data_IF_661208794715
#
_entry.id   IF_661208794715
#
_cell.length_a   1.000
_cell.length_b   1.000
_cell.length_c   1.000
_cell.angle_alpha   90.00
_cell.angle_beta   90.00
_cell.angle_gamma   90.00
#
_symmetry.space_group_name_H-M   'P 1'
#
loop_
_entity.id
_entity.type
_entity.pdbx_description
1 polymer ?
#
# COMPACT_ATOMS: atom_id res chain seq x y z
N UNK A 1 10.16 -27.29 -9.01
CA UNK A 1 11.01 -25.70 -9.63
C UNK A 1 10.36 -24.74 -9.82
N UNK A 2 9.99 -24.14 -8.40
CA UNK A 2 9.16 -22.74 -8.39
C UNK A 2 10.09 -21.88 -8.99
N UNK A 3 9.67 -21.19 -10.00
CA UNK A 3 10.04 -19.77 -10.35
C UNK A 3 10.46 -18.87 -9.27
N UNK A 4 11.76 -18.48 -8.69
CA UNK A 4 12.40 -17.64 -8.06
C UNK A 4 12.07 -15.95 -9.01
N UNK A 5 10.66 -15.66 -9.07
CA UNK A 5 10.88 -14.56 -10.03
C UNK A 5 10.97 -13.54 -8.81
N UNK A 6 12.48 -12.88 -8.51
CA UNK A 6 13.04 -12.21 -7.50
C UNK A 6 12.11 -11.22 -7.79
N UNK A 7 11.19 -11.05 -6.37
CA UNK A 7 10.66 -9.79 -6.45
C UNK A 7 11.18 -8.28 -5.94
N UNK A 8 11.27 -7.34 -6.72
CA UNK A 8 12.34 -6.42 -6.78
C UNK A 8 10.74 -5.49 -6.12
N UNK A 9 11.48 -5.49 -5.20
CA UNK A 9 10.97 -3.88 -4.21
C UNK A 9 11.10 -2.46 -5.15
N UNK A 10 10.20 -1.67 -4.90
CA UNK A 10 9.54 -0.40 -5.87
C UNK A 10 10.73 0.40 -5.31
N UNK A 11 11.95 1.41 -5.96
CA UNK A 11 12.12 2.31 -5.39
C UNK A 11 13.17 2.48 -4.46
N UNK A 12 13.42 0.84 -4.53
CA UNK A 12 14.25 0.17 -3.54
C UNK A 12 16.08 0.89 -3.03
N UNK A 13 16.26 1.60 -4.18
CA UNK A 13 17.68 2.53 -4.76
C UNK A 13 17.38 4.04 -3.89
N UNK A 14 16.17 4.63 -4.08
CA UNK A 14 15.61 5.67 -3.84
C UNK A 14 15.21 5.56 -2.28
N UNK A 15 14.66 4.68 -2.16
CA UNK A 15 14.36 4.41 -0.41
C UNK A 15 15.32 4.63 0.70
N UNK A 16 16.28 3.88 0.17
CA UNK A 16 17.12 3.61 1.16
C UNK A 16 18.03 5.01 1.40
N UNK A 17 18.56 5.75 0.03
CA UNK A 17 18.95 6.39 0.08
C UNK A 17 18.34 7.64 0.88
N UNK A 18 17.14 8.07 0.86
CA UNK A 18 16.50 8.87 1.01
C UNK A 18 15.95 8.45 2.73
N UNK A 19 16.19 7.15 3.37
CA UNK A 19 16.12 7.02 5.08
C UNK A 19 17.12 7.30 5.36
N UNK A 20 18.33 7.39 4.78
CA UNK A 20 19.94 7.59 4.57
C UNK A 20 20.17 6.22 6.06
N UNK A 21 19.88 5.17 4.94
CA UNK A 21 20.07 3.85 6.26
C UNK A 21 21.39 3.97 7.25
N UNK A 22 22.04 3.53 8.02
CA UNK A 22 23.13 3.52 8.24
C UNK A 22 23.46 2.31 9.80
N UNK A 23 24.47 2.00 10.50
CA UNK A 23 24.88 0.70 11.21
C UNK A 23 23.86 1.39 12.31
N UNK A 24 23.97 0.67 12.85
CA UNK A 24 23.23 0.65 14.69
C UNK A 24 21.73 1.14 14.63
N UNK A 25 21.17 1.77 13.40
CA UNK A 25 19.78 2.44 13.20
C UNK A 25 18.90 1.77 14.10
N UNK A 26 17.84 2.06 14.41
CA UNK A 26 16.51 1.59 14.70
C UNK A 26 15.41 2.30 13.35
N UNK A 27 14.70 1.27 12.27
CA UNK A 27 14.09 1.38 11.34
C UNK A 27 12.73 0.84 11.58
N UNK A 28 11.88 1.09 11.03
CA UNK A 28 10.47 1.13 11.13
C UNK A 28 10.24 0.40 9.02
N UNK A 29 9.61 -0.45 9.41
CA UNK A 29 8.21 -0.98 7.65
C UNK A 29 7.19 -0.87 8.19
N UNK A 30 6.05 -0.02 7.81
CA UNK A 30 5.03 -0.04 8.85
C UNK A 30 3.86 -0.50 7.15
N UNK A 31 4.70 -1.54 6.40
CA UNK A 31 3.89 -2.06 5.34
C UNK A 31 5.02 -2.89 4.63
N UNK A 32 5.55 -3.79 5.23
CA UNK A 32 6.72 -5.13 4.97
C UNK A 32 6.24 -5.87 3.66
N UNK A 33 5.29 -6.45 3.64
CA UNK A 33 4.85 -7.09 2.92
C UNK A 33 5.62 -8.75 2.76
N UNK A 34 6.37 -8.76 1.62
CA UNK A 34 7.49 -10.02 1.08
C UNK A 34 8.73 -9.33 2.22
N UNK A 35 8.72 -8.27 2.72
CA UNK A 35 9.89 -7.91 3.46
C UNK A 35 11.09 -7.94 2.29
N UNK A 36 10.67 -7.14 1.29
CA UNK A 36 11.93 -6.82 -0.10
C UNK A 36 12.72 -5.85 0.79
N UNK A 37 11.58 -4.25 1.08
CA UNK A 37 12.31 -3.63 1.61
C UNK A 37 13.47 -3.63 2.80
N UNK A 38 12.58 -3.96 3.78
CA UNK A 38 13.07 -4.77 5.12
C UNK A 38 14.45 -5.04 5.03
N UNK A 39 14.34 -6.69 4.27
CA UNK A 39 15.98 -7.15 3.99
C UNK A 39 17.10 -6.15 3.60
N UNK A 40 16.50 -5.14 2.70
CA UNK A 40 17.88 -4.54 1.99
C UNK A 40 18.42 -3.29 3.66
N UNK A 41 17.27 -2.37 3.92
CA UNK A 41 17.26 -1.92 5.28
C UNK A 41 18.30 -2.72 6.45
N UNK A 42 18.31 -3.99 6.52
CA UNK A 42 18.48 -4.77 7.77
C UNK A 42 19.94 -4.87 7.21
N UNK A 43 20.48 -5.34 5.78
CA UNK A 43 21.36 -5.27 5.09
C UNK A 43 22.21 -4.09 5.33
N UNK A 44 21.80 -2.80 5.05
CA UNK A 44 22.19 -1.47 4.66
C UNK A 44 22.86 -1.24 6.22
N UNK A 45 21.92 -1.63 7.10
CA UNK A 45 22.19 -1.06 9.03
C UNK A 45 23.27 -2.34 9.71
N UNK A 46 23.56 -3.28 8.74
CA UNK A 46 24.66 -4.17 9.14
C UNK A 46 25.20 -3.43 10.58
N UNK A 47 26.16 -4.05 10.86
CA UNK A 47 25.57 -5.11 11.60
C UNK A 47 24.80 -5.18 12.81
N UNK A 48 24.32 -4.01 13.36
CA UNK A 48 24.15 -4.25 14.44
C UNK A 48 22.23 -3.04 14.27
N UNK A 49 22.40 -2.32 13.29
CA UNK A 49 20.98 -2.05 13.12
C UNK A 49 19.58 -2.94 13.39
N UNK A 50 18.34 -2.61 13.61
CA UNK A 50 17.46 -3.06 14.46
C UNK A 50 16.25 -2.41 13.32
N UNK A 51 14.98 -3.31 12.70
CA UNK A 51 14.11 -3.22 12.18
C UNK A 51 12.83 -3.48 12.95
N UNK A 52 11.59 -2.90 13.06
CA UNK A 52 9.91 -3.48 13.51
C UNK A 52 9.61 -3.18 12.12
N UNK A 53 8.89 -4.65 12.03
CA UNK A 53 8.14 -4.15 10.64
C UNK A 53 6.89 -4.67 11.19
N UNK A 54 5.98 -3.83 10.96
CA UNK A 54 4.10 -4.37 10.26
C UNK A 54 3.57 -4.79 9.18
N UNK A 55 2.59 -5.43 9.61
CA UNK A 55 1.85 -5.76 8.09
C UNK A 55 0.72 -6.24 8.55
N UNK A 56 -0.33 -5.73 8.05
CA UNK A 56 -2.01 -6.17 8.28
C UNK A 56 -2.10 -7.84 7.77
N UNK A 57 -1.46 -8.26 7.11
CA UNK A 57 -1.86 -9.24 6.43
C UNK A 57 -0.69 -10.76 7.22
N UNK A 58 -1.84 -11.25 7.58
CA UNK A 58 -0.92 -12.08 8.63
C UNK A 58 -0.02 -13.28 7.68
N UNK A 59 -0.72 -13.61 6.42
CA UNK A 59 0.05 -14.59 5.23
C UNK A 59 0.95 -14.15 4.88
N UNK A 60 0.94 -12.53 4.27
CA UNK A 60 2.14 -12.19 3.88
C UNK A 60 3.18 -12.03 4.85
N UNK A 61 3.10 -11.99 6.12
CA UNK A 61 4.20 -11.56 7.19
C UNK A 61 4.57 -12.65 7.19
N UNK A 62 4.03 -13.99 7.29
CA UNK A 62 4.68 -15.88 7.33
C UNK A 62 6.04 -15.46 6.52
N UNK A 63 5.30 -15.21 5.45
CA UNK A 63 6.62 -14.97 4.20
C UNK A 63 7.86 -14.33 4.43
N UNK A 64 7.04 -13.13 5.29
CA UNK A 64 8.33 -12.29 5.50
C UNK A 64 9.04 -12.73 6.64
N UNK A 65 8.70 -13.39 7.75
CA UNK A 65 9.49 -13.87 8.21
C UNK A 65 10.83 -14.94 7.81
N UNK A 66 9.95 -16.18 7.14
CA UNK A 66 10.89 -16.71 6.80
C UNK A 66 11.97 -15.95 5.81
N UNK A 67 11.74 -14.82 4.95
CA UNK A 67 12.73 -14.29 4.08
C UNK A 67 13.68 -13.05 5.07
N UNK A 68 13.08 -13.10 5.91
CA UNK A 68 14.42 -12.37 7.20
C UNK A 68 14.75 -13.22 8.00
N UNK A 69 14.57 -14.51 8.18
CA UNK A 69 15.27 -15.00 9.37
C UNK A 69 16.70 -15.01 9.81
N UNK A 70 17.52 -14.71 8.55
CA UNK A 70 18.95 -14.69 8.54
C UNK A 70 18.98 -13.54 9.20
N UNK A 71 18.33 -12.23 9.22
CA UNK A 71 18.46 -11.18 10.51
C UNK A 71 18.70 -11.24 12.05
N UNK A 72 17.91 -13.00 12.21
CA UNK A 72 17.85 -12.83 13.42
C UNK A 72 17.02 -12.02 14.32
N UNK A 73 17.39 -11.89 15.45
CA UNK A 73 16.84 -10.57 16.68
C UNK A 73 16.67 -8.86 15.95
N UNK A 74 17.33 -9.01 15.20
CA UNK A 74 17.27 -7.20 14.12
C UNK A 74 16.56 -7.61 13.45
N UNK A 75 15.65 -8.19 13.01
CA UNK A 75 14.00 -8.26 12.86
C UNK A 75 13.27 -8.97 13.80
N UNK A 76 12.22 -7.59 14.28
CA UNK A 76 10.83 -7.88 14.96
C UNK A 76 9.64 -7.99 13.84
N UNK A 77 8.98 -8.72 13.63
CA UNK A 77 8.03 -8.35 12.87
C UNK A 77 6.78 -8.69 13.50
N UNK A 78 5.28 -8.10 13.23
CA UNK A 78 4.24 -8.45 14.10
C UNK A 78 3.26 -7.69 13.21
N UNK A 79 2.31 -8.30 13.52
CA UNK A 79 0.78 -8.01 12.40
C UNK A 79 0.20 -6.84 13.31
N UNK A 80 0.22 -5.89 12.41
CA UNK A 80 -0.48 -4.67 12.64
C UNK A 80 -0.75 -3.97 11.52
N UNK A 81 -1.56 -2.58 12.23
CA UNK A 81 -1.57 -1.65 11.15
C UNK A 81 -0.49 -0.47 10.88
N UNK A 82 -0.37 0.12 10.23
CA UNK A 82 0.74 1.60 10.00
C UNK A 82 0.21 2.60 11.32
N UNK A 83 -0.99 2.59 12.05
CA UNK A 83 -1.25 3.55 12.48
C UNK A 83 -1.10 3.11 13.90
N UNK A 84 -0.47 2.22 13.98
CA UNK A 84 -0.12 1.17 15.26
C UNK A 84 1.38 1.31 15.47
N UNK A 85 2.29 2.25 14.91
CA UNK A 85 3.63 2.18 14.94
C UNK A 85 3.82 3.53 16.23
N UNK A 86 3.15 4.03 16.66
CA UNK A 86 3.36 4.82 17.74
C UNK A 86 3.17 3.75 19.17
N UNK A 87 2.28 3.14 19.04
CA UNK A 87 1.80 2.26 20.42
C UNK A 87 3.35 1.29 20.05
N UNK A 88 3.67 0.69 18.82
CA UNK A 88 4.73 -0.51 18.68
C UNK A 88 5.95 -0.31 18.96
N UNK A 89 6.15 1.76 19.11
CA UNK A 89 7.78 1.83 19.38
C UNK A 89 7.74 2.42 20.69
N UNK A 90 6.55 2.58 21.09
CA UNK A 90 6.35 3.05 22.88
C UNK A 90 7.05 4.70 22.80
N UNK A 91 8.40 4.40 23.70
CA UNK A 91 9.08 5.64 24.07
C UNK A 91 10.23 5.34 22.52
N UNK A 92 10.32 4.40 22.33
CA UNK A 92 11.82 4.38 21.11
C UNK A 92 11.39 5.17 20.40
N UNK A 93 12.75 6.09 19.48
CA UNK A 93 12.43 6.69 18.56
C UNK A 93 13.45 6.03 17.77
N UNK A 94 12.49 6.46 15.99
CA UNK A 94 12.95 5.93 15.19
C UNK A 94 14.12 6.70 14.02
N UNK A 95 15.22 6.06 13.25
CA UNK A 95 16.16 6.70 12.21
C UNK A 95 15.37 6.68 11.01
N UNK A 96 14.45 5.74 10.76
CA UNK A 96 14.14 5.66 9.70
C UNK A 96 12.96 5.05 9.85
N UNK A 97 11.60 5.79 8.99
CA UNK A 97 10.30 4.99 8.55
C UNK A 97 9.78 4.99 7.18
N UNK A 98 9.67 3.75 6.40
CA UNK A 98 9.10 3.71 5.39
C UNK A 98 7.76 2.97 5.54
N UNK A 99 7.59 3.54 4.39
CA UNK A 99 5.47 2.80 4.31
C UNK A 99 5.53 3.02 2.98
N UNK A 100 5.64 1.65 2.09
CA UNK A 100 5.11 1.15 1.23
C UNK A 100 3.72 0.77 0.64
N UNK A 101 3.19 1.88 0.53
CA UNK A 101 1.42 2.17 0.73
C UNK A 101 0.57 1.06 -0.60
N UNK A 102 -0.50 -0.02 -0.59
CA UNK A 102 -0.89 -0.65 -1.30
C UNK A 102 -1.23 -1.99 -1.27
N UNK A 103 -0.73 -2.55 -1.63
CA UNK A 103 -0.58 -4.45 -2.12
C UNK A 103 0.45 -4.47 -2.68
N UNK A 104 0.54 -5.82 -1.62
CA UNK A 104 1.90 -6.83 -1.96
C UNK A 104 1.85 -7.52 -3.46
N UNK A 105 3.09 -7.84 -4.03
CA UNK A 105 2.43 -9.13 -5.01
C UNK A 105 2.29 -10.54 -5.03
N UNK A 106 2.40 -11.21 -3.53
CA UNK A 106 1.34 -11.82 -3.03
C UNK A 106 -0.17 -12.23 -3.52
N UNK A 107 -0.66 -10.89 -2.79
CA UNK A 107 -1.90 -10.89 -2.32
C UNK A 107 -2.20 -10.50 -4.09
N UNK A 108 -1.90 -9.44 -4.55
CA UNK A 108 -1.95 -9.19 -6.35
C UNK A 108 -2.33 -10.71 -6.96
N UNK A 109 -0.98 -11.68 -7.13
CA UNK A 109 -0.95 -13.05 -7.70
C UNK A 109 -1.80 -14.00 -7.49
N UNK A 110 -1.87 -13.99 -5.94
CA UNK A 110 -2.86 -15.28 -5.86
C UNK A 110 -4.60 -14.74 -6.00
N UNK A 111 -5.28 -16.05 -7.04
CA UNK A 111 -6.44 -15.54 -7.34
C UNK A 111 -7.85 -15.65 -6.31
N UNK A 112 -7.17 -16.27 -5.28
CA UNK A 112 -8.18 -16.44 -4.27
C UNK A 112 -8.01 -15.52 -3.14
N UNK A 113 -6.92 -14.51 -3.04
CA UNK A 113 -7.11 -13.11 -2.51
C UNK A 113 -8.23 -12.15 -3.05
N UNK A 114 -8.66 -12.23 -4.61
CA UNK A 114 -9.58 -11.34 -4.96
C UNK A 114 -9.02 -10.19 -5.67
N UNK A 115 -7.67 -9.97 -5.25
CA UNK A 115 -7.16 -8.41 -5.37
C UNK A 115 -7.13 -7.94 -7.00
N UNK A 116 -7.14 -9.44 -8.03
CA UNK A 116 -7.12 -9.14 -9.61
C UNK A 116 -8.03 -9.53 -10.08
N UNK A 117 -8.60 -9.64 -11.10
CA UNK A 117 -9.44 -9.72 -12.26
C UNK A 117 -8.65 -10.12 -13.54
N UNK A 118 -7.24 -10.82 -13.55
CA UNK A 118 -6.50 -11.47 -14.59
C UNK A 118 -6.89 -13.15 -14.80
N UNK A 119 -6.96 -13.25 -13.48
CA UNK A 119 -7.31 -14.46 -13.16
C UNK A 119 -8.60 -14.82 -12.03
N UNK A 120 -10.11 -15.46 -12.33
CA UNK A 120 -11.34 -15.85 -11.68
C UNK A 120 -10.41 -15.85 -10.38
N UNK A 121 -11.50 -15.64 -9.36
CA UNK A 121 -11.34 -15.91 -8.38
C UNK A 121 -12.26 -15.49 -6.98
N UNK A 122 -12.35 -15.82 -6.09
CA UNK A 122 -13.35 -15.02 -5.16
C UNK A 122 -13.03 -13.51 -4.50
N UNK A 123 -14.35 -12.63 -5.04
CA UNK A 123 -14.78 -11.38 -4.72
C UNK A 123 -14.19 -11.15 -3.37
N UNK A 124 -12.89 -11.13 -3.18
CA UNK A 124 -12.80 -10.82 -1.16
C UNK A 124 -11.72 -9.63 -1.21
N UNK A 125 -10.96 -9.28 -1.30
CA UNK A 125 -9.75 -7.76 -1.42
C UNK A 125 -9.53 -7.80 0.06
N UNK A 126 -9.67 -8.25 1.29
CA UNK A 126 -9.68 -8.33 2.50
C UNK A 126 -7.14 -8.20 2.47
N UNK A 127 -7.59 -7.53 2.74
CA UNK A 127 -5.54 -7.68 3.60
C UNK A 127 -5.97 -8.42 4.57
N UNK A 128 -6.71 -8.38 5.68
CA UNK A 128 -6.77 -9.11 7.04
C UNK A 128 -7.86 -10.24 6.63
N UNK A 129 -8.22 -11.46 6.52
CA UNK A 129 -9.12 -12.20 6.12
C UNK A 129 -9.87 -12.33 7.14
N UNK A 130 -9.23 -12.22 8.51
CA UNK A 130 -9.39 -12.36 9.77
C UNK A 130 -10.87 -12.09 10.19
N UNK A 131 -11.34 -10.62 9.35
CA UNK A 131 -11.82 -9.53 9.64
C UNK A 131 -12.60 -9.16 8.71
N UNK A 132 -13.79 -7.72 8.97
CA UNK A 132 -14.27 -7.11 8.03
C UNK A 132 -14.51 -7.67 6.77
N UNK A 133 -15.80 -6.91 5.95
CA UNK A 133 -16.30 -7.20 5.07
C UNK A 133 -15.53 -7.28 3.42
N UNK A 134 -16.11 -8.16 3.09
CA UNK A 134 -15.09 -8.70 1.23
C UNK A 134 -15.99 -7.52 0.46
N UNK A 135 -15.17 -7.57 -0.73
CA UNK A 135 -15.35 -6.72 -1.68
C UNK A 135 -17.01 -7.61 -2.07
N UNK A 136 -17.05 -9.11 -2.09
CA UNK A 136 -18.36 -9.40 -2.54
C UNK A 136 -19.49 -8.80 -1.37
N UNK A 137 -19.45 -8.70 -0.45
CA UNK A 137 -20.23 -7.63 0.34
C UNK A 137 -20.62 -6.63 -0.10
N UNK A 138 -19.29 -5.60 0.07
CA UNK A 138 -19.75 -4.37 -0.59
C UNK A 138 -20.97 -4.54 -1.77
N UNK A 139 -19.96 -5.66 -2.82
CA UNK A 139 -20.91 -4.98 -4.39
C UNK A 139 -22.41 -5.52 -4.16
N UNK A 140 -22.78 -6.46 -3.04
CA UNK A 140 -24.55 -6.64 -2.91
C UNK A 140 -24.90 -5.92 -2.49
N UNK A 141 -24.45 -5.36 -0.86
CA UNK A 141 -25.27 -4.78 -0.10
C UNK A 141 -25.30 -3.52 -0.04
N UNK A 142 -24.52 -2.98 -0.78
CA UNK A 142 -23.95 -1.17 -0.97
C UNK A 142 -25.09 -1.03 -1.47
N UNK A 143 -25.70 -0.03 -1.11
CA UNK A 143 -27.08 1.11 -2.09
C UNK A 143 -26.40 1.20 -3.42
N UNK A 144 -26.93 1.53 -4.74
CA UNK A 144 -26.54 2.07 -5.88
C UNK A 144 -26.02 3.35 -5.47
N UNK A 145 -26.77 4.01 -5.11
CA UNK A 145 -26.43 5.84 -4.71
C UNK A 145 -24.31 5.17 -4.13
N UNK A 146 -24.75 5.04 -3.18
CA UNK A 146 -23.72 5.01 -2.09
C UNK A 146 -22.50 4.24 -2.91
N UNK A 147 -22.58 2.99 -3.72
CA UNK A 147 -21.88 2.52 -4.01
C UNK A 147 -20.98 3.39 -5.28
N UNK A 148 -22.28 4.27 -5.95
CA UNK A 148 -21.73 5.23 -7.45
C UNK A 148 -20.57 6.63 -6.85
N UNK A 149 -21.25 6.93 -5.21
CA UNK A 149 -20.30 7.79 -4.83
C UNK A 149 -18.90 7.07 -3.87
N UNK A 150 -18.77 5.97 -3.47
CA UNK A 150 -17.65 5.37 -3.37
C UNK A 150 -16.98 4.95 -4.71
N UNK A 151 -16.98 4.41 -5.54
CA UNK A 151 -16.46 4.11 -6.95
C UNK A 151 -15.67 5.61 -7.25
N UNK A 152 -16.46 6.66 -7.18
CA UNK A 152 -16.28 8.04 -8.01
C UNK A 152 -15.18 8.58 -7.19
N UNK A 153 -15.51 8.38 -5.54
CA UNK A 153 -14.41 9.29 -4.55
C UNK A 153 -13.05 8.15 -4.55
N UNK A 154 -12.94 6.73 -4.65
CA UNK A 154 -12.09 5.78 -4.39
C UNK A 154 -10.80 5.51 -5.26
N UNK A 155 -12.45 5.20 -6.67
CA UNK A 155 -11.64 5.30 -8.03
C UNK A 155 -11.18 6.33 -9.05
N UNK A 156 -11.58 7.50 -8.66
CA UNK A 156 -11.65 8.26 -9.68
C UNK A 156 -12.58 8.37 -10.89
N UNK A 157 -13.12 7.60 -10.77
CA UNK A 157 -14.12 6.22 -11.69
C UNK A 157 -15.55 7.53 -12.12
N UNK A 158 -15.14 8.37 -13.48
CA UNK A 158 -16.19 9.16 -14.38
C UNK A 158 -17.49 8.76 -14.59
N UNK A 159 -17.32 7.38 -14.76
CA UNK A 159 -18.86 6.49 -15.31
C UNK A 159 -19.53 5.57 -13.97
N UNK A 160 -18.60 5.92 -13.03
CA UNK A 160 -19.69 5.71 -11.20
C UNK A 160 -20.43 5.31 -11.22
N UNK A 161 -21.67 6.08 -11.53
CA UNK A 161 -23.19 5.90 -11.82
C UNK A 161 -24.03 5.00 -12.49
N UNK A 162 -23.07 4.51 -13.71
CA UNK A 162 -23.21 3.38 -14.45
C UNK A 162 -22.81 2.43 -14.42
N UNK A 163 -21.54 2.19 -13.65
CA UNK A 163 -21.19 1.18 -13.45
C UNK A 163 -22.04 0.56 -11.84
N UNK A 164 -22.31 1.32 -11.01
CA UNK A 164 -22.84 0.93 -9.53
C UNK A 164 -24.70 0.56 -10.40
N UNK A 165 -25.34 1.23 -11.22
CA UNK A 165 -26.38 1.31 -11.77
C UNK A 165 -26.20 -0.40 -12.08
N UNK A 166 -25.06 -0.99 -13.19
CA UNK A 166 -25.18 -2.67 -13.97
C UNK A 166 -24.83 -3.23 -12.90
N UNK A 167 -23.74 -2.81 -11.74
CA UNK A 167 -23.64 -3.96 -10.31
C UNK A 167 -25.21 -4.54 -9.78
N UNK A 168 -26.14 -2.76 -9.71
CA UNK A 168 -27.19 -3.06 -8.36
C UNK A 168 -28.32 -4.18 -9.67
N UNK A 169 -28.38 -3.90 -10.79
CA UNK A 169 -29.04 -4.73 -11.70
C UNK A 169 -28.66 -6.15 -11.95
N UNK A 170 -27.25 -6.07 -12.01
CA UNK A 170 -26.87 -7.73 -12.10
C UNK A 170 -26.88 -8.47 -10.57
N UNK A 171 -26.74 -7.90 -9.55
CA UNK A 171 -26.89 -8.34 -8.23
C UNK A 171 -28.53 -9.00 -8.05
N UNK A 172 -29.83 -8.22 -8.37
CA UNK A 172 -31.09 -8.71 -8.95
C UNK A 172 -30.92 -9.70 -8.94
N UNK A 173 -30.96 -10.51 -10.06
CA UNK A 173 -30.96 -11.71 -10.34
C UNK A 173 -29.93 -13.26 -9.73
N UNK A 174 -29.00 -13.18 -9.49
CA UNK A 174 -27.93 -13.74 -8.50
C UNK A 174 -26.72 -12.37 -7.43
N UNK A 175 -26.40 -13.00 -6.67
CA UNK A 175 -25.11 -12.49 -5.85
C UNK A 175 -24.00 -12.98 -6.97
N UNK A 176 -22.92 -10.90 -6.89
CA UNK A 176 -21.60 -11.24 -7.61
C UNK A 176 -20.73 -11.89 -6.61
N UNK A 177 -19.88 -13.04 -6.57
CA UNK A 177 -18.99 -13.78 -6.03
C UNK A 177 -17.65 -13.39 -6.44
N UNK A 178 -17.27 -13.62 -7.85
CA UNK A 178 -16.01 -13.32 -8.39
C UNK A 178 -15.27 -12.77 -9.15
N UNK A 179 -14.24 -12.57 -9.35
CA UNK A 179 -13.71 -11.16 -9.79
C UNK A 179 -13.85 -10.90 -11.03
N UNK A 180 -13.90 -12.56 -11.95
CA UNK A 180 -14.25 -12.12 -13.30
C UNK A 180 -15.85 -11.82 -13.66
N UNK A 181 -16.54 -12.43 -12.63
CA UNK A 181 -17.90 -11.37 -12.81
C UNK A 181 -18.29 -9.93 -12.97
N UNK A 182 -17.48 -9.72 -11.72
CA UNK A 182 -17.54 -7.78 -11.50
C UNK A 182 -16.97 -7.21 -12.95
N UNK A 183 -15.97 -8.16 -13.36
CA UNK A 183 -15.21 -7.45 -14.13
C UNK A 183 -15.67 -7.17 -15.24
N UNK A 184 -16.54 -8.79 -15.67
CA UNK A 184 -17.47 -8.49 -17.08
C UNK A 184 -18.75 -7.43 -17.01
N UNK A 185 -19.21 -7.24 -15.82
CA UNK A 185 -20.19 -6.21 -15.30
C UNK A 185 -19.37 -5.06 -16.04
N UNK A 186 -18.61 -4.57 -15.39
CA UNK A 186 -17.88 -3.13 -15.16
C UNK A 186 -17.30 -3.08 -16.82
N UNK A 187 -17.02 -4.35 -17.49
CA UNK A 187 -16.40 -3.98 -18.89
C UNK A 187 -17.74 -3.66 -19.70
N UNK A 188 -18.85 -4.21 -20.03
CA UNK A 188 -20.41 -4.00 -20.02
C UNK A 188 -20.50 -2.46 -20.23
N UNK A 189 -20.53 -2.06 -19.14
CA UNK A 189 -20.80 -0.96 -18.39
C UNK A 189 -20.01 0.09 -19.08
N UNK A 190 -18.69 0.37 -18.79
CA UNK A 190 -17.43 1.06 -19.41
C UNK A 190 -16.86 -0.37 -20.80
N UNK A 191 -17.16 0.18 -21.71
CA UNK A 191 -16.43 -0.53 -22.58
C UNK A 191 -15.40 -0.25 -23.45
N UNK A 192 -15.11 1.24 -23.14
CA UNK A 192 -13.94 2.03 -23.46
C UNK A 192 -13.51 2.65 -22.00
N UNK A 193 -12.11 2.23 -22.10
CA UNK A 193 -11.27 3.21 -20.73
C UNK A 193 -10.94 4.57 -21.35
N UNK A 194 -11.01 5.33 -21.24
CA UNK A 194 -10.50 6.93 -21.16
C UNK A 194 -8.99 7.05 -21.26
N UNK A 195 -8.21 5.85 -20.46
CA UNK A 195 -6.66 5.64 -20.73
C UNK A 195 -6.33 5.06 -21.76
N UNK A 196 -5.56 5.12 -22.73
CA UNK A 196 -5.17 3.66 -23.43
C UNK A 196 -4.35 2.79 -22.42
N UNK A 197 -4.60 1.29 -22.22
CA UNK A 197 -3.95 0.59 -21.88
C UNK A 197 -4.40 -0.01 -20.32
N UNK A 198 -5.54 0.89 -20.12
CA UNK A 198 -5.88 0.65 -18.65
C UNK A 198 -7.42 0.03 -19.07
N UNK A 199 -7.67 -1.54 -17.93
CA UNK A 199 -8.39 -2.51 -18.30
C UNK A 199 -10.05 -1.37 -17.63
N UNK A 200 -11.28 -1.14 -18.06
CA UNK A 200 -12.23 -0.75 -17.46
C UNK A 200 -11.90 -1.23 -16.17
N UNK A 201 -12.03 -1.80 -15.56
CA UNK A 201 -12.22 -2.76 -14.14
C UNK A 201 -11.24 -2.20 -13.24
N UNK A 202 -10.20 -1.55 -13.44
CA UNK A 202 -8.83 -1.42 -12.32
C UNK A 202 -9.57 -0.16 -11.55
N UNK A 203 -10.09 0.63 -12.04
CA UNK A 203 -10.95 2.16 -11.31
C UNK A 203 -11.88 1.43 -10.03
N UNK A 204 -12.44 0.21 -10.53
CA UNK A 204 -13.50 -0.58 -10.04
C UNK A 204 -12.82 -0.95 -8.68
N UNK A 205 -12.41 -2.05 -9.32
CA UNK A 205 -11.59 -2.70 -8.02
C UNK A 205 -10.11 -2.22 -7.24
N UNK A 206 -9.93 -0.66 -7.72
CA UNK A 206 -9.23 -0.22 -6.56
C UNK A 206 -10.00 0.49 -5.88
N UNK A 207 -11.35 0.84 -6.44
CA UNK A 207 -12.13 1.65 -5.28
C UNK A 207 -12.77 0.93 -4.12
N UNK A 208 -13.05 -0.80 -4.52
CA UNK A 208 -13.49 -1.36 -3.78
C UNK A 208 -12.53 -2.34 -2.86
N UNK A 209 -11.11 -1.82 -3.63
CA UNK A 209 -9.54 -1.95 -2.03
C UNK A 209 -10.21 -1.58 -1.63
N UNK A 210 -9.74 -0.24 -1.31
CA UNK A 210 -9.95 1.41 -0.75
C UNK A 210 -11.03 0.88 0.61
N UNK A 211 -12.02 0.54 -0.04
CA UNK A 211 -13.07 0.58 0.83
C UNK A 211 -13.16 -0.85 1.76
N UNK A 212 -12.69 -1.99 1.57
CA UNK A 212 -12.70 -3.01 2.05
C UNK A 212 -11.51 -2.60 3.16
N UNK A 213 -10.30 -2.43 2.59
CA UNK A 213 -9.42 -2.34 3.67
C UNK A 213 -9.34 -1.00 4.31
N UNK A 214 -10.26 0.40 3.77
CA UNK A 214 -10.16 1.34 4.74
C UNK A 214 -8.74 2.05 4.33
N UNK A 215 -8.34 2.22 3.43
CA UNK A 215 -6.99 2.32 3.15
C UNK A 215 -6.56 4.01 3.31
N UNK A 216 -7.47 4.86 3.05
CA UNK A 216 -7.35 6.12 3.04
C UNK A 216 -7.96 6.91 4.04
N UNK A 217 -8.75 6.24 4.87
CA UNK A 217 -9.39 6.70 6.28
C UNK A 217 -8.41 6.80 7.33
N UNK A 218 -7.63 8.09 7.80
CA UNK A 218 -7.26 8.61 8.88
C UNK A 218 -6.05 8.12 8.04
N UNK A 219 -5.08 8.23 7.20
CA UNK A 219 -4.13 7.85 6.56
C UNK A 219 -3.20 8.82 6.55
N UNK A 220 -4.00 10.02 6.15
CA UNK A 220 -2.83 11.42 6.80
C UNK A 220 -2.41 11.70 8.13
N UNK A 221 -3.60 11.04 9.30
CA UNK A 221 -2.60 11.36 10.55
C UNK A 221 -2.16 10.21 11.15
N UNK A 222 -1.98 8.92 10.27
CA UNK A 222 -1.28 7.87 10.25
C UNK A 222 0.35 7.82 9.82
N UNK A 223 0.22 8.98 9.04
CA UNK A 223 1.78 9.18 8.50
C UNK A 223 2.10 10.39 9.20
N UNK A 224 1.40 11.57 9.57
CA UNK A 224 1.56 12.19 10.96
C UNK A 224 1.98 11.70 12.28
N UNK A 225 1.28 10.86 12.65
CA UNK A 225 1.49 10.21 13.88
C UNK A 225 3.27 9.69 14.22
N UNK A 226 2.87 8.46 12.46
CA UNK A 226 4.48 7.72 12.55
C UNK A 226 5.66 8.67 12.57
N UNK A 227 5.82 9.98 11.91
CA UNK A 227 6.65 10.99 11.88
C UNK A 227 6.93 11.34 12.60
N UNK A 228 6.16 11.53 13.94
CA UNK A 228 6.16 11.95 15.15
C UNK A 228 6.78 11.29 16.08
N UNK A 229 7.57 9.55 15.57
CA UNK A 229 8.45 8.87 16.26
C UNK A 229 9.53 9.08 15.93
N UNK A 230 10.05 9.52 15.04
CA UNK A 230 11.34 9.97 14.54
C UNK A 230 12.05 10.15 15.54
N UNK A 231 13.04 9.62 15.47
CA UNK A 231 14.29 10.48 16.16
C UNK A 231 15.14 12.04 15.51
N UNK A 232 15.85 12.75 16.18
CA UNK A 232 16.61 13.91 15.67
C UNK A 232 17.33 13.46 14.77
N UNK A 233 17.16 14.19 13.06
CA UNK A 233 17.38 14.06 12.01
C UNK A 233 17.13 12.51 11.33
N UNK A 234 16.44 11.95 11.83
CA UNK A 234 15.21 10.81 11.41
C UNK A 234 14.57 10.74 10.22
N UNK A 235 14.56 10.00 9.16
CA UNK A 235 13.70 10.39 8.16
C UNK A 235 12.77 9.26 8.17
N UNK A 236 11.45 9.78 6.86
CA UNK A 236 10.28 8.76 6.59
C UNK A 236 9.92 8.96 5.32
N UNK A 237 10.01 7.99 4.37
CA UNK A 237 9.82 7.59 3.51
C UNK A 237 8.53 6.92 3.48
N UNK A 238 7.33 7.57 2.11
CA UNK A 238 6.23 7.28 1.90
C UNK A 238 6.22 6.91 0.29
N UNK A 239 5.66 5.70 -0.11
CA UNK A 239 5.65 5.32 -1.42
C UNK A 239 4.12 4.98 -1.74
N UNK A 240 3.34 5.59 -2.64
CA UNK A 240 2.57 5.40 -2.87
C UNK A 240 2.03 5.26 -4.48
N UNK A 241 1.37 4.40 -4.73
CA UNK A 241 0.71 4.15 -6.18
C UNK A 241 -1.06 4.58 -6.59
N UNK A 242 -1.49 5.30 -6.16
CA UNK A 242 -2.10 6.04 -6.64
C UNK A 242 -2.76 7.36 -6.32
N UNK A 243 -3.53 7.88 -6.87
CA UNK A 243 -3.35 9.72 -6.37
C UNK A 243 -4.04 10.09 -5.18
N UNK A 244 -4.55 9.29 -4.23
CA UNK A 244 -5.28 9.74 -2.81
C UNK A 244 -4.21 9.51 -1.77
N UNK A 245 -3.27 8.28 -1.97
CA UNK A 245 -2.59 7.96 -1.30
C UNK A 245 -1.15 9.10 -1.05
N UNK A 246 -0.72 9.64 -2.61
CA UNK A 246 -0.02 10.38 -2.54
C UNK A 246 -0.23 12.11 -2.33
N UNK A 247 -1.90 12.04 -2.57
CA UNK A 247 -2.34 13.32 -1.70
C UNK A 247 -2.25 13.54 0.22
N UNK A 248 -2.83 12.18 0.71
CA UNK A 248 -2.47 11.75 1.78
C UNK A 248 -1.03 12.48 2.44
N UNK A 249 0.06 11.56 2.00
CA UNK A 249 1.46 11.80 2.12
C UNK A 249 2.18 12.94 1.97
N UNK A 250 1.81 13.67 0.95
CA UNK A 250 1.95 15.34 0.53
C UNK A 250 1.57 16.13 1.55
N UNK A 251 -0.06 16.06 1.78
CA UNK A 251 -0.33 16.95 2.85
C UNK A 251 0.05 16.72 4.35
N UNK A 252 0.31 15.73 4.70
CA UNK A 252 0.98 15.14 5.79
C UNK A 252 2.34 15.70 6.16
N UNK A 253 3.23 15.43 4.99
CA UNK A 253 4.37 16.49 4.67
C UNK A 253 4.41 17.77 5.16
N UNK A 254 3.65 18.13 4.04
CA UNK A 254 2.93 19.69 4.63
C UNK A 254 3.13 20.06 5.48
N UNK A 255 1.86 19.57 6.73
CA UNK A 255 1.43 20.01 7.74
C UNK A 255 2.93 19.87 8.81
N UNK A 256 3.63 18.97 8.93
CA UNK A 256 4.60 18.69 9.74
C UNK A 256 5.56 19.91 8.99
N UNK A 257 5.86 20.15 7.64
CA UNK A 257 7.00 21.26 7.59
C UNK A 257 6.38 22.58 8.44
N UNK A 258 7.58 23.03 8.93
CA UNK A 258 7.97 24.36 9.46
C UNK A 258 7.75 23.59 11.36
N UNK A 259 7.27 23.04 11.32
CA UNK A 259 7.07 21.94 12.86
C UNK A 259 7.79 20.85 13.49
N UNK A 260 9.57 21.92 13.14
CA UNK A 260 10.35 20.26 13.19
C UNK A 260 10.74 19.24 12.08
N UNK A 261 10.15 19.71 11.11
CA UNK A 261 9.87 19.07 10.34
C UNK A 261 10.67 19.54 8.69
N UNK A 262 11.59 19.11 7.70
CA UNK A 262 11.71 19.37 6.46
C UNK A 262 11.38 18.18 5.81
N UNK A 263 10.35 18.97 4.59
CA UNK A 263 9.98 18.23 3.58
C UNK A 263 12.12 17.52 2.39
N UNK A 264 11.88 16.68 2.09
CA UNK A 264 12.90 16.30 1.50
C UNK A 264 12.65 16.32 -0.25
N UNK A 265 12.17 16.00 -0.37
CA UNK A 265 10.98 15.71 -2.18
C UNK A 265 10.12 16.83 -2.41
N UNK A 266 10.29 17.62 -2.97
CA UNK A 266 9.29 18.87 -3.49
C UNK A 266 7.99 18.27 -4.21
N UNK A 267 8.81 17.39 -5.30
CA UNK A 267 8.34 16.48 -6.43
C UNK A 267 8.36 15.18 -6.09
N UNK A 268 7.40 14.74 -6.08
CA UNK A 268 7.59 12.89 -5.71
C UNK A 268 8.66 12.49 -6.99
N UNK A 269 9.61 11.21 -6.31
CA UNK A 269 10.55 10.49 -6.98
C UNK A 269 9.68 9.24 -7.98
N UNK A 270 9.99 9.35 -8.54
CA UNK A 270 9.57 8.09 -9.74
C UNK A 270 10.35 7.58 -10.40
N UNK A 271 9.92 6.13 -10.72
CA UNK A 271 10.68 4.98 -10.87
C UNK A 271 11.34 5.25 -12.46
N UNK A 272 12.45 4.83 -12.70
CA UNK A 272 13.19 5.20 -14.05
C UNK A 272 12.49 4.14 -15.07
N UNK A 273 12.98 4.58 -16.16
CA UNK A 273 12.23 3.95 -17.11
C UNK A 273 12.65 2.66 -17.58
N UNK A 274 13.88 2.01 -16.64
CA UNK A 274 14.59 0.54 -16.93
C UNK A 274 14.11 -0.16 -16.07
N UNK A 275 13.25 0.34 -14.81
CA UNK A 275 12.69 -0.36 -13.29
C UNK A 275 11.18 -0.50 -14.09
N UNK A 276 10.90 0.57 -14.37
CA UNK A 276 9.35 0.17 -15.49
C UNK A 276 9.28 -0.56 -16.09
N UNK A 277 9.96 -1.13 -16.69
CA UNK A 277 10.61 -1.88 -17.90
C UNK A 277 10.43 -3.38 -17.26
N UNK A 278 11.28 -3.80 -16.35
CA UNK A 278 11.31 -4.72 -15.61
C UNK A 278 10.08 -5.31 -14.41
N UNK A 279 9.64 -3.83 -13.90
CA UNK A 279 8.92 -3.70 -12.81
C UNK A 279 7.23 -3.13 -13.63
N UNK A 280 6.93 -3.97 -14.19
CA UNK A 280 5.93 -2.59 -14.94
C UNK A 280 4.72 -1.92 -13.55
N UNK A 281 4.75 -2.85 -12.60
CA UNK A 281 3.80 -2.76 -11.21
C UNK A 281 4.19 -1.32 -10.51
N UNK A 282 5.78 -0.81 -10.90
CA UNK A 282 6.82 0.39 -10.12
C UNK A 282 6.31 2.17 -11.08
N UNK A 283 5.53 1.36 -12.37
CA UNK A 283 4.83 2.89 -13.49
C UNK A 283 4.09 3.63 -12.86
N UNK A 284 3.34 3.49 -11.61
CA UNK A 284 2.39 4.55 -11.13
C UNK A 284 2.89 4.98 -9.74
N UNK A 285 4.47 4.51 -9.26
CA UNK A 285 4.78 4.67 -7.81
C UNK A 285 4.82 6.10 -7.62
N UNK A 286 4.87 6.98 -6.67
CA UNK A 286 5.40 8.28 -6.38
C UNK A 286 6.79 8.09 -5.18
N UNK A 287 7.22 8.06 -4.80
CA UNK A 287 7.92 8.49 -3.44
C UNK A 287 8.64 9.83 -3.10
N UNK A 288 8.04 10.02 -2.30
CA UNK A 288 8.15 11.24 -0.97
C UNK A 288 8.77 10.89 0.53
N UNK A 289 9.68 12.05 0.78
CA UNK A 289 10.36 11.86 1.96
C UNK A 289 10.33 13.25 2.56
N UNK A 290 10.46 13.10 4.13
CA UNK A 290 10.52 14.39 5.22
C UNK A 290 11.49 13.59 6.43
N UNK A 291 12.39 14.49 6.87
CA UNK A 291 13.02 14.50 7.61
C UNK A 291 12.58 15.17 9.30
N UNK A 292 12.67 15.12 10.07
CA UNK A 292 12.97 15.40 11.19
C UNK A 292 14.23 16.26 11.41
N UNK A 293 13.99 17.54 12.12
CA UNK A 293 14.72 18.51 11.91
C UNK A 293 15.84 18.37 13.42
N UNK A 294 17.29 18.30 13.78
CA UNK A 294 17.84 18.78 14.84
C UNK A 294 17.33 19.59 15.38
N UNK A 295 17.23 19.19 17.48
CA UNK A 295 17.04 20.05 18.09
C UNK A 295 17.76 21.42 18.38
N UNK A 296 17.60 22.29 18.01
CA UNK A 296 18.84 23.41 17.55
C UNK A 296 19.23 23.32 19.23
#
# INVERSE_FOLDING_TARGET
>A
MGSDATHTSVLLAEALELLAVRPGGLFVDGTVGLGGHAAAVLRASSPDGRLLGLDRDGETLALARERLAEFGSRARLEQGDLREIPERLGDERADGILLDLGISSAQLDDPARGFSFQKDGPLDMRMDRSQGETAADVVNRTRERDLAELLYAYGEEPLSRRIARAIAFARERRPIETTGELAEIVRRAAPRSRRPGLHPATRTFQALRIRVNREIEGLREAIEGAAACLAPAGRMVVIAFHSLEDRAAKEAFRSLSGRGFRVLTRKPVRPGEEEVRENPRARSARLRAVSREEAA
#
